data_IF_419919050819
#
_entry.id   IF_419919050819
#
_cell.length_a   1.000
_cell.length_b   1.000
_cell.length_c   1.000
_cell.angle_alpha   90.00
_cell.angle_beta   90.00
_cell.angle_gamma   90.00
#
_symmetry.space_group_name_H-M   'P 1'
#
loop_
_entity.id
_entity.type
_entity.pdbx_description
1 polymer ?
#
# COMPACT_ATOMS: atom_id res chain seq x y z
N UNK A 1 42.37 -5.49 -14.43
CA UNK A 1 41.59 -5.69 -13.65
C UNK A 1 41.61 -5.09 -12.85
N UNK A 2 42.40 -4.43 -12.01
CA UNK A 2 41.90 -2.98 -10.79
C UNK A 2 41.01 -2.27 -11.51
N UNK A 3 40.70 -1.63 -12.05
CA UNK A 3 39.28 -0.44 -12.58
C UNK A 3 37.92 -1.49 -12.29
N UNK A 4 37.62 -2.65 -12.58
CA UNK A 4 36.62 -2.70 -12.59
C UNK A 4 36.49 -3.63 -11.10
N UNK A 5 36.94 -3.71 -10.29
CA UNK A 5 37.24 -4.28 -8.63
C UNK A 5 36.56 -2.69 -7.87
N UNK A 6 37.42 -1.86 -8.35
CA UNK A 6 36.98 -0.39 -7.69
C UNK A 6 35.62 0.10 -8.04
N UNK A 7 34.90 -0.02 -9.59
CA UNK A 7 33.96 0.12 -9.63
C UNK A 7 32.33 -0.66 -8.48
N UNK A 8 32.76 -1.69 -9.08
CA UNK A 8 32.08 -2.79 -8.12
C UNK A 8 32.12 -2.25 -6.41
N UNK A 9 33.45 -2.06 -5.76
CA UNK A 9 33.30 -1.74 -4.42
C UNK A 9 32.42 -0.28 -4.12
N UNK A 10 32.70 0.48 -5.00
CA UNK A 10 32.03 1.92 -4.62
C UNK A 10 30.78 1.60 -4.90
N UNK A 11 29.88 1.14 -6.23
CA UNK A 11 28.81 0.73 -6.05
C UNK A 11 27.71 -0.08 -4.55
N UNK A 12 29.02 -1.13 -4.17
CA UNK A 12 28.32 -1.91 -2.79
C UNK A 12 28.26 -0.89 -1.24
N UNK A 13 29.39 0.13 -1.54
CA UNK A 13 29.89 1.11 -0.76
C UNK A 13 28.25 2.33 -1.27
N UNK A 14 27.57 2.72 -1.95
CA UNK A 14 26.09 3.08 -2.13
C UNK A 14 25.36 2.27 -2.01
N UNK A 15 24.97 1.67 -2.02
CA UNK A 15 24.00 0.84 -1.55
C UNK A 15 24.24 0.06 -0.20
N UNK A 16 25.07 0.10 0.63
CA UNK A 16 25.11 -0.22 1.77
C UNK A 16 24.73 1.73 2.49
N UNK A 17 25.38 2.76 1.47
CA UNK A 17 24.79 4.13 2.33
C UNK A 17 23.17 4.16 2.09
N UNK A 18 22.81 3.72 1.26
CA UNK A 18 21.59 3.77 0.73
C UNK A 18 20.74 2.98 1.94
N UNK A 19 21.01 1.69 2.11
CA UNK A 19 20.21 1.04 3.28
C UNK A 19 20.39 1.53 4.63
N UNK A 20 21.98 2.04 5.07
CA UNK A 20 21.65 3.06 6.71
C UNK A 20 20.57 4.36 6.38
N UNK A 21 20.02 5.29 5.34
CA UNK A 21 18.94 6.27 5.92
C UNK A 21 17.69 5.64 5.35
N UNK A 22 17.13 4.47 5.07
CA UNK A 22 15.88 3.86 4.97
C UNK A 22 15.24 3.49 6.29
N UNK A 23 16.31 2.78 7.36
CA UNK A 23 15.75 1.86 8.08
C UNK A 23 15.12 3.25 9.89
N UNK A 24 13.82 3.60 9.30
CA UNK A 24 12.92 4.17 10.26
C UNK A 24 12.79 2.49 10.91
N UNK A 25 13.51 2.59 12.37
CA UNK A 25 13.58 1.72 13.08
C UNK A 25 11.75 1.34 14.05
N UNK A 26 11.12 0.53 13.43
CA UNK A 26 9.92 -0.12 13.87
C UNK A 26 9.93 -1.20 14.64
N UNK A 27 9.31 -0.81 15.80
CA UNK A 27 9.05 -2.37 17.18
C UNK A 27 8.10 -2.53 17.06
N UNK A 28 7.53 -3.46 17.23
CA UNK A 28 6.43 -4.10 17.89
C UNK A 28 5.81 -3.19 19.07
N UNK A 29 4.92 -2.92 19.43
CA UNK A 29 4.44 -2.27 20.92
C UNK A 29 5.11 -3.18 21.83
N UNK A 30 4.52 -4.50 22.01
CA UNK A 30 3.90 -5.67 22.65
C UNK A 30 5.76 -5.82 22.79
N UNK A 31 6.92 -5.50 22.58
CA UNK A 31 8.07 -5.88 22.69
C UNK A 31 8.90 -4.91 23.23
N UNK A 32 8.01 -3.93 23.69
CA UNK A 32 8.98 -2.37 24.32
C UNK A 32 8.18 -2.09 25.40
N UNK A 33 7.10 -2.76 25.80
CA UNK A 33 6.24 -2.11 26.90
C UNK A 33 4.69 -3.37 27.12
N UNK A 34 4.51 -3.56 28.49
CA UNK A 34 3.26 -4.13 28.96
C UNK A 34 2.41 -3.07 29.29
N UNK A 35 2.29 -1.56 29.08
CA UNK A 35 1.20 -0.62 29.19
C UNK A 35 0.39 -1.20 28.48
N UNK A 36 -0.90 -1.24 29.28
CA UNK A 36 -2.63 -1.37 28.42
C UNK A 36 -2.84 -0.30 27.45
N UNK A 37 -2.70 0.78 28.14
CA UNK A 37 -2.95 1.66 26.86
C UNK A 37 -2.68 2.03 25.80
N UNK A 38 -0.99 1.85 25.39
CA UNK A 38 -0.16 1.68 24.55
C UNK A 38 -0.66 0.54 23.51
N UNK A 39 -0.73 -0.69 24.17
CA UNK A 39 -1.47 -2.07 24.23
C UNK A 39 -2.65 -2.21 23.12
N UNK A 40 -3.87 -1.42 23.42
CA UNK A 40 -4.64 -1.09 22.91
C UNK A 40 -4.86 -0.11 22.27
N UNK A 41 -3.58 0.80 21.58
CA UNK A 41 -4.32 1.90 21.10
C UNK A 41 -5.17 1.57 19.82
N UNK A 42 -4.15 0.68 19.18
CA UNK A 42 -4.74 0.08 18.07
C UNK A 42 -5.73 -0.58 17.78
N UNK A 43 -7.26 -0.06 17.13
CA UNK A 43 -8.25 -0.80 17.67
C UNK A 43 -8.26 -1.87 16.33
N UNK A 44 -9.37 -2.79 16.20
CA UNK A 44 -9.38 -3.57 15.21
C UNK A 44 -8.85 -4.64 14.50
N UNK A 45 -7.91 -5.47 15.39
CA UNK A 45 -7.06 -6.42 15.21
C UNK A 45 -6.08 -5.68 14.53
N UNK A 46 -5.82 -4.84 14.18
CA UNK A 46 -4.34 -3.82 14.06
C UNK A 46 -2.98 -4.00 14.66
N UNK A 47 -1.98 -3.88 13.90
CA UNK A 47 -0.72 -4.09 14.17
C UNK A 47 -0.21 -2.80 14.97
N UNK A 48 0.23 -2.71 16.41
CA UNK A 48 0.81 -1.81 17.30
C UNK A 48 2.36 -1.76 16.42
N UNK A 49 2.35 -0.45 16.23
CA UNK A 49 4.60 -0.05 15.94
C UNK A 49 5.23 1.02 16.39
N UNK A 50 5.96 1.41 17.38
CA UNK A 50 6.25 2.43 17.85
C UNK A 50 8.28 2.49 16.85
N UNK A 51 7.83 3.65 16.32
CA UNK A 51 8.59 4.41 15.55
C UNK A 51 10.08 5.34 16.19
N UNK A 52 10.71 4.88 16.00
CA UNK A 52 12.09 6.07 16.56
C UNK A 52 12.03 5.49 18.48
N UNK A 53 12.03 4.43 18.10
CA UNK A 53 12.30 3.99 20.19
C UNK A 53 13.35 4.21 20.48
N UNK A 54 14.47 4.97 19.58
CA UNK A 54 16.04 4.97 20.24
C UNK A 54 15.89 6.62 21.22
N UNK A 55 15.43 6.70 22.16
CA UNK A 55 15.12 8.02 23.18
C UNK A 55 14.99 9.19 21.99
N UNK A 56 14.74 9.17 20.41
CA UNK A 56 14.33 10.32 20.15
C UNK A 56 12.47 10.91 20.70
N UNK A 57 13.01 12.82 20.99
CA UNK A 57 11.77 13.23 21.15
C UNK A 57 10.74 13.10 19.89
N UNK A 58 10.78 12.44 18.92
CA UNK A 58 9.72 12.32 18.13
C UNK A 58 9.39 10.57 17.60
N UNK A 59 9.55 9.93 18.89
CA UNK A 59 8.85 8.36 19.21
C UNK A 59 7.22 8.28 18.82
N UNK A 60 6.85 7.74 17.56
CA UNK A 60 5.45 7.84 17.25
C UNK A 60 4.95 6.65 17.39
N UNK A 61 3.61 6.60 17.87
CA UNK A 61 2.71 5.21 17.29
C UNK A 61 2.34 4.69 16.11
N UNK A 62 2.25 3.91 15.62
CA UNK A 62 2.03 3.64 14.24
C UNK A 62 1.15 2.50 13.94
N UNK A 63 -0.19 2.37 13.54
CA UNK A 63 -1.19 1.04 13.62
C UNK A 63 -1.28 0.73 11.97
N UNK A 64 -0.73 -0.92 11.91
CA UNK A 64 -1.22 -1.59 10.07
C UNK A 64 -2.54 -1.89 10.62
N UNK A 65 -3.29 -0.66 9.71
CA UNK A 65 -4.67 -1.38 10.34
C UNK A 65 -5.06 -2.90 8.54
N UNK A 66 -5.84 -3.36 9.76
CA UNK A 66 -6.25 -5.00 9.00
C UNK A 66 -6.87 -4.57 7.75
N UNK A 67 -6.96 -5.38 6.69
CA UNK A 67 -7.95 -5.27 5.67
C UNK A 67 -8.76 -6.86 5.48
N UNK A 68 -10.20 -6.20 4.95
CA UNK A 68 -11.15 -7.55 4.92
C UNK A 68 -11.26 -8.00 3.82
N UNK A 69 -10.08 -8.65 3.04
CA UNK A 69 -10.30 -9.00 1.60
C UNK A 69 -11.75 -8.24 0.32
N UNK A 70 -13.07 -8.56 0.69
CA UNK A 70 -14.09 -8.04 0.14
C UNK A 70 -15.25 -7.41 0.93
N UNK A 71 -15.15 -7.05 1.99
CA UNK A 71 -15.87 -6.26 2.97
C UNK A 71 -15.57 -4.68 2.88
N UNK A 72 -14.87 -4.44 3.60
CA UNK A 72 -14.18 -3.15 4.66
C UNK A 72 -12.95 -2.75 5.06
N UNK A 73 -12.20 -1.99 4.68
CA UNK A 73 -11.15 -1.59 5.61
C UNK A 73 -10.91 -0.70 6.38
N UNK A 74 -10.36 -0.75 7.47
CA UNK A 74 -10.28 -0.05 8.73
C UNK A 74 -8.74 1.15 8.36
N UNK A 75 -9.35 2.32 8.96
CA UNK A 75 -8.72 3.63 8.59
C UNK A 75 -8.86 4.75 9.58
N UNK A 76 -8.03 5.23 9.61
CA UNK A 76 -7.63 6.92 10.44
C UNK A 76 -6.23 5.71 11.62
N UNK A 77 -5.83 7.00 12.62
CA UNK A 77 -4.38 7.12 13.16
C UNK A 77 -4.60 5.61 14.27
N UNK A 78 -5.74 5.02 14.69
CA UNK A 78 -6.00 4.37 15.27
C UNK A 78 -6.57 3.05 14.76
N UNK A 79 -6.86 3.33 13.54
CA UNK A 79 -7.45 2.01 12.44
C UNK A 79 -9.35 1.84 13.13
N UNK A 80 -9.86 3.12 13.58
CA UNK A 80 -11.28 2.81 14.03
C UNK A 80 -12.50 2.96 12.98
N UNK A 81 -11.56 3.70 12.09
CA UNK A 81 -12.41 4.20 10.98
C UNK A 81 -12.73 2.97 9.93
N UNK A 82 -14.42 2.23 10.08
CA UNK A 82 -14.89 1.49 9.05
C UNK A 82 -14.95 2.22 7.69
N UNK A 83 -14.34 1.41 6.95
CA UNK A 83 -13.97 1.93 5.14
C UNK A 83 -15.18 1.01 4.80
N UNK A 84 -16.21 0.99 3.84
CA UNK A 84 -16.74 -0.40 2.96
C UNK A 84 -16.03 -0.07 1.50
N UNK A 85 -15.25 -1.38 1.05
CA UNK A 85 -15.36 -1.29 -0.28
C UNK A 85 -16.81 -1.34 -1.43
N UNK A 86 -16.34 -0.32 -1.50
CA UNK A 86 -17.18 0.36 -2.83
C UNK A 86 -16.83 -0.09 -4.29
N UNK A 87 -16.81 -1.98 -4.35
CA UNK A 87 -16.56 -2.23 -5.91
C UNK A 87 -17.59 -2.38 -6.04
N UNK A 88 -17.61 -1.29 -7.37
CA UNK A 88 -18.88 -1.80 -8.51
C UNK A 88 -17.80 -2.95 -9.26
N UNK A 89 -18.12 -3.89 -9.12
CA UNK A 89 -17.73 -5.00 -10.32
C UNK A 89 -18.50 -4.30 -11.25
N UNK A 90 -17.76 -3.79 -12.05
CA UNK A 90 -18.54 -3.67 -13.48
C UNK A 90 -18.70 -5.38 -14.35
N UNK A 91 -19.73 -5.94 -13.96
CA UNK A 91 -20.27 -6.79 -14.81
C UNK A 91 -20.50 -5.96 -15.80
N UNK A 92 -19.83 -6.81 -16.65
CA UNK A 92 -20.08 -5.94 -18.61
C UNK A 92 -18.86 -4.68 -18.89
N UNK A 93 -17.62 -4.93 -19.12
CA UNK A 93 -17.27 -3.30 -19.21
C UNK A 93 -17.99 -2.92 -20.52
N UNK A 94 -19.17 -1.98 -20.22
CA UNK A 94 -19.17 -1.17 -21.21
C UNK A 94 -18.59 0.37 -21.68
N UNK A 95 -16.96 -0.07 -22.36
CA UNK A 95 -16.26 0.29 -22.88
C UNK A 95 -16.25 -0.56 -23.97
N UNK A 96 -16.94 -0.65 -24.66
CA UNK A 96 -17.04 -1.43 -26.14
C UNK A 96 -16.32 -0.41 -27.25
N UNK A 97 -15.65 -0.95 -28.18
CA UNK A 97 -15.54 -0.29 -29.20
C UNK A 97 -17.26 0.27 -29.52
N UNK A 98 -17.04 1.68 -29.79
CA UNK A 98 -18.27 2.06 -29.98
C UNK A 98 -18.62 2.32 -32.03
N UNK A 99 -17.46 2.11 -32.46
CA UNK A 99 -17.09 2.02 -34.33
C UNK A 99 -16.76 1.12 -34.57
N UNK A 100 -17.66 0.49 -35.35
CA UNK A 100 -17.79 -0.44 -36.90
C UNK A 100 -16.32 -0.49 -37.03
N UNK A 101 -16.03 1.08 -37.64
CA UNK A 101 -14.81 1.05 -38.25
C UNK A 101 -13.30 0.64 -37.43
N UNK A 102 -13.58 0.89 -35.92
CA UNK A 102 -12.27 0.22 -35.27
C UNK A 102 -12.78 -1.29 -35.13
N UNK A 103 -13.47 -1.42 -34.73
CA UNK A 103 -13.97 -3.62 -35.10
C UNK A 103 -13.24 -4.56 -35.84
N UNK A 104 -13.99 -3.13 -37.63
CA UNK A 104 -13.46 -3.61 -38.79
C UNK A 104 -11.98 -3.77 -39.10
N UNK A 105 -11.47 -2.55 -38.77
CA UNK A 105 -10.00 -2.52 -38.53
C UNK A 105 -8.97 -2.89 -37.68
N UNK A 106 -10.11 -4.21 -36.41
CA UNK A 106 -9.29 -4.56 -35.32
C UNK A 106 -8.42 -3.98 -34.48
N UNK A 107 -8.80 -2.30 -34.33
CA UNK A 107 -8.07 -1.39 -33.27
C UNK A 107 -8.87 -1.71 -31.84
N UNK A 108 -8.19 -1.03 -31.47
CA UNK A 108 -8.34 -0.75 -29.77
C UNK A 108 -9.15 -2.12 -29.20
N UNK A 109 -8.83 -3.55 -30.01
CA UNK A 109 -9.63 -4.79 -29.39
C UNK A 109 -9.32 -4.95 -27.82
N UNK A 110 -8.58 -4.58 -27.31
CA UNK A 110 -8.61 -4.69 -25.26
C UNK A 110 -9.63 -3.83 -24.99
N UNK A 111 -10.56 -3.38 -25.70
CA UNK A 111 -11.97 -2.62 -25.00
C UNK A 111 -12.80 -3.71 -24.95
N UNK A 112 -13.04 -4.77 -26.09
CA UNK A 112 -13.51 -5.83 -26.19
C UNK A 112 -13.40 -7.00 -24.95
N UNK A 113 -12.59 -6.95 -24.54
CA UNK A 113 -12.10 -7.90 -23.14
C UNK A 113 -12.37 -7.73 -21.90
N UNK A 114 -13.24 -8.40 -21.67
CA UNK A 114 -14.02 -8.26 -20.33
C UNK A 114 -13.44 -8.80 -19.26
N UNK A 115 -12.25 -9.01 -18.99
CA UNK A 115 -11.07 -9.28 -18.41
C UNK A 115 -10.09 -8.05 -18.00
N UNK A 116 -10.28 -7.10 -18.61
CA UNK A 116 -8.74 -6.23 -19.36
C UNK A 116 -9.25 -4.46 -18.75
N UNK A 117 -10.50 -4.62 -19.01
CA UNK A 117 -11.09 -3.24 -18.12
C UNK A 117 -12.01 -3.77 -16.82
N UNK A 118 -12.00 -3.06 -15.88
CA UNK A 118 -12.51 -3.06 -14.91
C UNK A 118 -11.86 -3.47 -13.23
N UNK A 119 -10.76 -2.05 -12.58
CA UNK A 119 -10.75 -1.73 -11.91
C UNK A 119 -10.45 -0.09 -12.02
N UNK A 120 -11.04 0.59 -11.23
CA UNK A 120 -11.14 2.15 -10.93
C UNK A 120 -11.70 2.31 -9.79
N UNK A 121 -11.24 2.90 -9.07
CA UNK A 121 -11.20 3.43 -7.43
C UNK A 121 -11.89 4.11 -7.08
N UNK A 122 -12.58 4.02 -5.82
CA UNK A 122 -13.54 4.95 -5.59
C UNK A 122 -12.78 5.26 -4.41
N UNK A 123 -12.62 6.61 -3.85
CA UNK A 123 -13.65 7.55 -3.86
C UNK A 123 -13.25 9.30 -3.80
N UNK A 124 -14.37 10.15 -4.47
CA UNK A 124 -15.60 10.09 -4.87
C UNK A 124 -15.87 10.85 -5.62
N UNK A 125 -17.09 10.77 -6.12
CA UNK A 125 -18.23 11.58 -7.06
C UNK A 125 -18.20 10.44 -8.43
N UNK A 126 -18.85 8.99 -8.64
CA UNK A 126 -19.32 9.06 -9.51
C UNK A 126 -20.63 8.96 -9.54
N UNK A 127 -21.55 10.22 -10.02
CA UNK A 127 -22.92 9.93 -10.38
C UNK A 127 -22.94 9.84 -11.66
#
# INVERSE_FOLDING_TARGET
MLKKDLFLFFLFFCFFLQQKNILCSYKECSLLTDDIRILSYCKNESKCFIKNFNNSEYSSITCICKKYLNESFFAGPDCSIRVPYHYKTMKNNEVHNTSWIEDLLKLNTWKNEENRVGKLCINPQCS
#
